data_IF_510345994600
#
_entry.id   IF_510345994600
#
_cell.length_a   1.000
_cell.length_b   1.000
_cell.length_c   1.000
_cell.angle_alpha   90.00
_cell.angle_beta   90.00
_cell.angle_gamma   90.00
#
_symmetry.space_group_name_H-M   'P 1'
#
loop_
_entity.id
_entity.type
_entity.pdbx_description
1 polymer ?
#
# COMPACT_ATOMS: atom_id res chain seq x y z
N UNK A 1 50.92 -45.47 -12.66
CA UNK A 1 50.80 -43.71 -12.52
C UNK A 1 50.99 -43.12 -10.70
N UNK A 2 52.21 -42.56 -10.83
CA UNK A 2 52.69 -42.24 -10.02
C UNK A 2 51.86 -41.20 -9.21
N UNK A 3 51.99 -41.35 -7.67
CA UNK A 3 51.29 -40.57 -6.65
C UNK A 3 51.94 -38.75 -6.63
N UNK A 4 53.07 -39.02 -6.90
CA UNK A 4 53.50 -37.34 -7.11
C UNK A 4 52.85 -36.54 -8.36
N UNK A 5 52.27 -37.46 -9.36
CA UNK A 5 51.94 -36.32 -10.78
C UNK A 5 50.35 -36.33 -10.19
N UNK A 6 49.94 -37.65 -9.23
CA UNK A 6 48.60 -36.90 -8.40
C UNK A 6 48.46 -35.87 -7.46
N UNK A 7 49.45 -35.92 -6.54
CA UNK A 7 49.33 -34.90 -5.97
C UNK A 7 49.82 -33.20 -6.91
N UNK A 8 50.74 -33.43 -7.41
CA UNK A 8 50.86 -32.31 -8.61
C UNK A 8 49.64 -31.43 -9.45
N UNK A 9 49.10 -32.21 -9.50
CA UNK A 9 47.70 -31.96 -10.31
C UNK A 9 46.88 -31.60 -9.13
N UNK A 10 46.57 -32.25 -8.03
CA UNK A 10 45.60 -31.40 -6.76
C UNK A 10 46.28 -30.22 -6.42
N UNK A 11 47.60 -29.56 -6.12
CA UNK A 11 47.92 -28.66 -6.05
C UNK A 11 48.03 -27.78 -7.01
N UNK A 12 48.03 -28.60 -8.75
CA UNK A 12 47.49 -26.98 -9.62
C UNK A 12 46.00 -26.76 -9.23
N UNK A 13 45.16 -27.27 -9.27
CA UNK A 13 43.67 -27.28 -9.06
C UNK A 13 43.62 -26.23 -8.03
N UNK A 14 44.39 -26.64 -6.54
CA UNK A 14 43.99 -25.48 -5.12
C UNK A 14 44.40 -24.36 -5.65
N UNK A 15 45.67 -23.92 -6.38
CA UNK A 15 46.72 -23.04 -6.87
C UNK A 15 45.77 -21.56 -7.51
N UNK A 16 44.70 -22.87 -8.30
CA UNK A 16 43.58 -21.49 -9.46
C UNK A 16 42.29 -21.10 -8.28
N UNK A 17 42.29 -21.43 -7.67
CA UNK A 17 41.21 -20.95 -6.61
C UNK A 17 41.47 -19.71 -5.97
N UNK A 18 43.26 -19.36 -6.00
CA UNK A 18 43.84 -18.49 -5.24
C UNK A 18 43.38 -16.99 -5.60
N UNK A 19 43.75 -16.95 -7.25
CA UNK A 19 43.61 -15.61 -8.05
C UNK A 19 41.95 -15.85 -8.30
N UNK A 20 41.54 -16.85 -8.65
CA UNK A 20 40.04 -16.70 -8.54
C UNK A 20 39.47 -16.06 -7.14
N UNK A 21 39.58 -16.45 -6.24
CA UNK A 21 39.09 -16.00 -5.56
C UNK A 21 39.56 -14.43 -4.59
N UNK A 22 40.44 -14.14 -4.85
CA UNK A 22 41.18 -12.67 -5.07
C UNK A 22 40.19 -11.64 -5.80
N UNK A 23 39.99 -12.59 -6.98
CA UNK A 23 39.88 -11.69 -8.21
C UNK A 23 37.73 -11.16 -7.38
N UNK A 24 37.50 -12.28 -6.91
CA UNK A 24 35.98 -12.78 -6.23
C UNK A 24 35.51 -11.36 -5.11
N UNK A 25 36.66 -11.46 -4.57
CA UNK A 25 36.68 -10.42 -3.35
C UNK A 25 36.94 -9.12 -3.42
N UNK A 26 37.88 -8.27 -4.18
CA UNK A 26 37.77 -7.57 -4.57
C UNK A 26 37.33 -6.57 -5.15
N UNK A 27 36.01 -6.47 -4.99
CA UNK A 27 35.01 -5.77 -5.75
C UNK A 27 33.96 -4.51 -5.47
N UNK A 28 34.94 -3.33 -6.00
CA UNK A 28 33.91 -1.82 -5.90
C UNK A 28 32.98 -1.75 -6.21
N UNK A 29 32.00 -2.23 -7.10
CA UNK A 29 30.70 -2.60 -7.47
C UNK A 29 29.94 -3.77 -7.00
N UNK A 30 30.28 -4.71 -6.34
CA UNK A 30 29.46 -5.67 -5.60
C UNK A 30 28.34 -5.15 -4.98
N UNK A 31 27.11 -6.22 -5.08
CA UNK A 31 26.03 -6.19 -4.60
C UNK A 31 26.47 -6.62 -3.26
N UNK A 32 25.37 -5.92 -2.06
CA UNK A 32 26.11 -6.51 -0.49
C UNK A 32 26.13 -8.38 -0.32
N UNK A 33 24.63 -8.71 -1.04
CA UNK A 33 24.37 -10.07 -1.19
C UNK A 33 25.13 -11.27 -2.07
N UNK A 34 26.12 -10.46 -3.20
CA UNK A 34 26.65 -11.38 -4.55
C UNK A 34 27.52 -12.54 -3.59
N UNK A 35 28.29 -12.12 -2.27
CA UNK A 35 29.35 -12.88 -1.79
C UNK A 35 28.40 -14.14 -1.69
N UNK A 36 27.18 -14.10 -0.71
CA UNK A 36 26.31 -15.70 -0.37
C UNK A 36 25.99 -16.56 -1.97
N UNK A 37 25.64 -15.36 -2.87
CA UNK A 37 25.34 -16.18 -4.17
C UNK A 37 26.42 -17.18 -4.70
N UNK A 38 28.01 -15.57 -5.02
CA UNK A 38 28.68 -16.46 -5.24
C UNK A 38 29.10 -18.39 -4.74
N UNK A 39 29.37 -18.01 -2.84
CA UNK A 39 29.75 -19.03 -2.15
C UNK A 39 28.43 -20.58 -2.10
N UNK A 40 27.21 -20.11 -2.21
CA UNK A 40 26.23 -20.81 -2.32
C UNK A 40 25.89 -21.77 -3.47
N UNK A 41 26.37 -20.38 -4.77
CA UNK A 41 25.35 -21.03 -6.33
C UNK A 41 26.53 -21.31 -7.15
N UNK A 42 27.50 -20.60 -7.10
CA UNK A 42 28.68 -20.56 -7.89
C UNK A 42 29.49 -21.50 -7.76
N UNK A 43 30.42 -21.24 -6.46
CA UNK A 43 31.32 -21.89 -5.97
C UNK A 43 30.64 -23.43 -5.25
N UNK A 44 29.20 -23.42 -5.10
CA UNK A 44 28.52 -23.95 -4.20
C UNK A 44 29.31 -25.10 -3.22
N UNK A 45 29.79 -24.13 -2.33
CA UNK A 45 31.07 -24.39 -1.43
C UNK A 45 30.73 -25.87 -0.65
N UNK A 46 29.60 -26.64 -0.48
CA UNK A 46 29.36 -28.15 0.16
C UNK A 46 29.82 -28.81 -0.87
N UNK A 47 29.37 -28.37 -2.05
CA UNK A 47 30.16 -29.60 -3.36
C UNK A 47 31.65 -29.86 -3.11
N UNK A 48 31.84 -28.46 -3.37
CA UNK A 48 33.87 -28.08 -3.60
C UNK A 48 33.89 -28.80 -2.95
N UNK A 49 34.07 -28.40 -1.47
CA UNK A 49 34.45 -28.98 0.29
C UNK A 49 34.39 -30.07 -0.18
N UNK A 50 33.28 -31.01 -0.63
CA UNK A 50 33.21 -32.44 -0.82
C UNK A 50 34.49 -33.02 -1.68
N UNK A 51 34.23 -32.31 -2.58
CA UNK A 51 35.16 -32.77 -3.91
C UNK A 51 36.65 -32.49 -3.51
N UNK A 52 36.88 -31.33 -2.57
CA UNK A 52 38.39 -30.96 -2.04
C UNK A 52 38.84 -32.78 -1.37
N UNK A 53 38.06 -33.49 -0.41
CA UNK A 53 37.96 -34.11 0.44
C UNK A 53 38.46 -35.34 -0.44
N UNK A 54 37.65 -35.64 -1.44
CA UNK A 54 37.95 -36.77 -2.15
C UNK A 54 39.22 -36.52 -2.98
N UNK A 55 39.46 -35.17 -2.95
CA UNK A 55 41.29 -35.39 -4.14
C UNK A 55 41.70 -35.41 -3.07
N UNK A 56 42.32 -35.36 -1.85
CA UNK A 56 43.13 -35.13 -0.99
C UNK A 56 43.04 -36.47 -0.19
N UNK A 57 42.14 -36.92 0.36
CA UNK A 57 41.89 -37.86 1.80
C UNK A 57 42.41 -39.19 0.95
N UNK A 58 41.55 -39.65 -0.37
CA UNK A 58 41.78 -40.93 -0.64
C UNK A 58 42.99 -41.20 -1.18
N UNK A 59 44.25 -39.89 -2.18
CA UNK A 59 45.42 -40.37 -1.99
C UNK A 59 46.64 -40.22 -1.04
N UNK A 60 45.80 -40.21 -0.03
CA UNK A 60 47.12 -41.31 0.91
C UNK A 60 47.07 -42.34 1.43
N UNK A 61 45.89 -43.11 0.63
CA UNK A 61 45.59 -44.26 0.77
C UNK A 61 45.98 -45.10 -0.28
N UNK A 62 47.11 -44.26 -1.82
CA UNK A 62 47.25 -45.00 -2.86
C UNK A 62 48.69 -45.17 -3.11
N UNK A 63 49.23 -47.01 -3.16
CA UNK A 63 50.01 -46.95 -3.30
C UNK A 63 50.93 -47.57 -4.65
N UNK A 64 51.96 -46.73 -4.73
CA UNK A 64 52.77 -47.25 -5.66
C UNK A 64 53.41 -48.39 -6.53
N UNK A 65 53.70 -49.33 -5.26
CA UNK A 65 54.36 -49.81 -5.31
C UNK A 65 53.91 -51.66 -5.10
N UNK A 66 52.67 -51.40 -5.96
CA UNK A 66 51.32 -52.51 -5.05
C UNK A 66 51.28 -53.44 -6.36
N UNK A 67 51.64 -53.45 -7.48
CA UNK A 67 51.41 -54.30 -9.06
C UNK A 67 51.14 -55.65 -8.53
N UNK A 68 52.23 -56.88 -7.46
CA UNK A 68 51.76 -57.49 -7.05
C UNK A 68 50.64 -58.23 -6.38
N UNK A 69 49.81 -57.21 -5.79
CA UNK A 69 48.99 -57.46 -4.63
C UNK A 69 47.52 -57.41 -5.41
N UNK A 70 46.80 -58.14 -5.50
CA UNK A 70 44.96 -57.93 -5.63
C UNK A 70 44.55 -56.84 -4.83
N UNK A 71 44.38 -57.13 -3.77
CA UNK A 71 44.06 -56.45 -2.48
C UNK A 71 44.14 -54.42 -3.03
N UNK A 72 45.54 -54.25 -3.42
CA UNK A 72 46.10 -53.03 -3.35
C UNK A 72 45.69 -52.57 -4.83
N UNK A 73 45.50 -53.17 -5.74
CA UNK A 73 45.12 -52.97 -6.97
C UNK A 73 43.53 -52.28 -6.87
N UNK A 74 42.66 -53.20 -6.13
CA UNK A 74 41.62 -53.14 -6.32
C UNK A 74 41.25 -51.83 -5.46
N UNK A 75 42.06 -51.52 -4.54
CA UNK A 75 42.21 -50.17 -3.50
C UNK A 75 42.32 -49.02 -4.44
N UNK A 76 43.19 -49.32 -5.09
CA UNK A 76 43.69 -48.10 -6.07
C UNK A 76 43.15 -47.62 -7.26
N UNK A 77 42.23 -48.92 -7.70
CA UNK A 77 41.13 -48.52 -8.65
C UNK A 77 40.11 -47.70 -7.74
N UNK A 78 39.93 -47.89 -6.47
CA UNK A 78 38.67 -47.26 -5.91
C UNK A 78 39.02 -45.66 -5.70
N UNK A 79 40.35 -45.66 -4.96
CA UNK A 79 41.14 -44.31 -5.09
C UNK A 79 41.06 -43.51 -6.30
N UNK A 80 41.39 -43.75 -7.32
CA UNK A 80 41.10 -43.06 -8.74
C UNK A 80 39.75 -42.68 -9.30
N UNK A 81 38.80 -43.91 -8.72
CA UNK A 81 37.63 -43.53 -8.97
C UNK A 81 37.09 -41.99 -8.66
N UNK A 82 37.20 -42.37 -6.69
CA UNK A 82 36.89 -41.12 -6.12
C UNK A 82 37.96 -39.80 -6.49
N UNK A 83 38.98 -39.96 -6.80
CA UNK A 83 39.69 -38.88 -7.13
C UNK A 83 39.33 -38.30 -8.54
N UNK A 84 38.59 -39.23 -9.38
CA UNK A 84 38.05 -38.25 -10.60
C UNK A 84 36.75 -37.68 -10.73
N UNK A 85 36.08 -38.02 -9.40
CA UNK A 85 35.08 -37.49 -8.96
C UNK A 85 35.21 -36.01 -8.28
N UNK A 86 36.17 -36.01 -7.08
CA UNK A 86 36.93 -35.10 -6.73
C UNK A 86 37.50 -33.81 -7.85
N UNK A 87 38.27 -33.97 -8.52
CA UNK A 87 38.75 -33.31 -9.89
C UNK A 87 37.42 -32.92 -10.38
N UNK A 88 36.83 -33.61 -10.91
CA UNK A 88 35.62 -33.07 -11.26
C UNK A 88 34.60 -32.28 -11.28
N UNK A 89 34.41 -32.56 -9.82
CA UNK A 89 33.68 -31.30 -8.78
C UNK A 89 34.19 -30.29 -8.45
N UNK A 90 35.40 -30.04 -8.70
CA UNK A 90 36.40 -28.68 -8.10
C UNK A 90 36.65 -28.24 -9.93
N UNK A 91 37.05 -29.05 -11.16
CA UNK A 91 36.93 -28.03 -12.07
C UNK A 91 35.46 -27.34 -12.54
N UNK A 92 34.51 -28.13 -12.26
CA UNK A 92 32.94 -27.67 -12.39
C UNK A 92 33.08 -26.53 -11.77
N UNK A 93 33.37 -26.21 -10.55
CA UNK A 93 33.60 -25.01 -9.24
C UNK A 93 34.32 -23.86 -10.15
N UNK A 94 35.58 -24.12 -10.83
CA UNK A 94 36.47 -23.53 -11.62
C UNK A 94 35.31 -23.02 -12.51
N UNK A 95 34.84 -23.58 -13.86
CA UNK A 95 34.21 -23.16 -14.93
C UNK A 95 33.40 -22.10 -14.30
N UNK A 96 32.45 -22.56 -13.06
CA UNK A 96 30.95 -21.75 -13.20
C UNK A 96 31.75 -20.39 -12.14
N UNK A 97 32.98 -19.97 -11.74
CA UNK A 97 33.76 -18.79 -10.95
C UNK A 97 33.98 -18.32 -12.43
N UNK A 98 34.67 -18.76 -13.19
CA UNK A 98 35.03 -18.64 -14.69
C UNK A 98 34.00 -17.81 -15.45
N UNK A 99 32.77 -17.84 -15.51
CA UNK A 99 31.53 -17.60 -15.91
C UNK A 99 30.97 -16.48 -15.31
N UNK A 100 31.01 -16.71 -14.04
CA UNK A 100 30.47 -15.28 -13.14
C UNK A 100 31.59 -14.05 -13.34
N UNK A 101 32.90 -14.36 -13.68
CA UNK A 101 34.06 -13.21 -13.81
C UNK A 101 33.87 -12.77 -15.35
N UNK A 102 33.24 -13.82 -16.27
CA UNK A 102 33.41 -13.24 -17.72
C UNK A 102 32.42 -12.27 -17.90
N UNK A 103 31.13 -12.88 -17.19
CA UNK A 103 29.90 -12.18 -17.56
C UNK A 103 29.75 -10.41 -16.81
N UNK A 104 30.56 -10.44 -16.02
CA UNK A 104 30.75 -9.12 -15.47
C UNK A 104 31.44 -8.13 -16.49
N UNK A 105 32.74 -8.72 -17.66
CA UNK A 105 33.34 -8.07 -18.23
C UNK A 105 32.92 -7.78 -19.51
N UNK A 106 31.30 -8.42 -20.23
CA UNK A 106 31.04 -8.12 -21.16
C UNK A 106 30.49 -7.31 -21.62
N UNK A 107 29.75 -6.13 -20.15
CA UNK A 107 28.82 -5.27 -20.24
C UNK A 107 29.43 -4.00 -20.52
N UNK A 108 29.66 -3.80 -22.17
CA UNK A 108 29.55 -2.83 -22.98
C UNK A 108 28.00 -2.13 -23.65
N UNK A 109 27.53 -1.60 -22.84
CA UNK A 109 26.49 -0.78 -23.08
C UNK A 109 25.01 -1.18 -24.45
N UNK A 110 25.80 -1.74 -24.94
CA UNK A 110 24.86 -2.09 -26.18
C UNK A 110 24.47 -3.36 -26.85
N UNK A 111 25.16 -4.50 -26.25
CA UNK A 111 24.54 -5.65 -26.64
C UNK A 111 23.61 -6.71 -25.30
N UNK A 112 22.62 -7.10 -25.98
CA UNK A 112 22.16 -8.04 -25.64
C UNK A 112 22.11 -9.64 -25.73
N UNK A 113 23.35 -10.05 -25.33
CA UNK A 113 23.85 -11.49 -25.82
C UNK A 113 23.48 -12.07 -24.18
N UNK A 114 23.35 -13.55 -25.22
CA UNK A 114 23.08 -14.99 -23.71
C UNK A 114 24.00 -15.14 -22.90
N UNK A 115 24.61 -14.59 -22.58
CA UNK A 115 25.77 -13.92 -21.98
C UNK A 115 25.31 -13.37 -20.49
N UNK A 116 24.29 -12.52 -20.36
CA UNK A 116 23.82 -11.69 -19.04
C UNK A 116 23.28 -12.84 -18.45
N UNK A 117 22.48 -13.87 -18.91
CA UNK A 117 21.73 -14.55 -18.37
C UNK A 117 22.34 -15.39 -16.71
N UNK A 118 23.65 -15.40 -16.89
CA UNK A 118 24.03 -16.58 -15.78
C UNK A 118 24.12 -16.00 -14.49
N UNK A 119 24.78 -14.42 -14.27
CA UNK A 119 24.52 -14.11 -12.48
C UNK A 119 23.61 -13.56 -12.48
N UNK A 120 22.23 -13.16 -13.22
CA UNK A 120 20.93 -12.96 -13.16
C UNK A 120 20.25 -14.66 -12.52
N UNK A 121 20.64 -15.04 -13.30
CA UNK A 121 20.24 -16.70 -13.07
C UNK A 121 20.60 -17.36 -11.90
N UNK A 122 21.59 -17.10 -11.61
CA UNK A 122 22.41 -17.43 -10.24
C UNK A 122 21.97 -17.10 -8.67
N UNK A 123 21.57 -15.55 -8.75
CA UNK A 123 20.80 -15.06 -7.85
C UNK A 123 19.30 -15.24 -8.00
N UNK A 124 18.42 -15.38 -8.88
CA UNK A 124 17.43 -15.27 -8.78
C UNK A 124 17.15 -16.94 -8.15
N UNK A 125 17.91 -18.24 -8.49
CA UNK A 125 18.33 -19.26 -8.01
C UNK A 125 18.66 -19.44 -6.58
N UNK A 126 19.75 -18.11 -6.45
CA UNK A 126 19.90 -18.31 -5.46
C UNK A 126 18.44 -17.61 -4.11
N UNK A 127 18.19 -16.49 -4.25
CA UNK A 127 16.31 -16.18 -3.72
C UNK A 127 15.81 -17.57 -3.51
N UNK A 128 15.41 -17.84 -4.37
CA UNK A 128 14.57 -19.53 -4.43
C UNK A 128 14.86 -20.38 -3.41
N UNK A 129 15.92 -20.30 -3.45
CA UNK A 129 17.00 -21.16 -2.76
C UNK A 129 16.35 -20.78 -0.83
N UNK A 130 16.10 -19.86 -0.63
CA UNK A 130 16.58 -19.06 0.96
C UNK A 130 15.23 -19.17 1.47
N UNK A 131 14.33 -19.81 0.94
CA UNK A 131 13.04 -20.47 2.20
C UNK A 131 12.66 -21.02 2.60
N UNK A 132 14.52 -22.08 3.27
CA UNK A 132 14.07 -22.68 4.21
C UNK A 132 14.80 -21.83 5.69
N UNK A 133 15.76 -20.83 5.23
CA UNK A 133 16.27 -20.21 6.46
C UNK A 133 15.30 -18.83 6.68
N UNK A 134 14.46 -18.24 7.53
CA UNK A 134 13.99 -17.14 8.01
C UNK A 134 14.60 -16.40 7.93
N UNK A 135 15.93 -16.21 8.67
CA UNK A 135 16.76 -14.95 9.87
C UNK A 135 17.05 -14.53 8.06
N UNK A 136 17.74 -15.64 7.21
CA UNK A 136 18.74 -15.04 5.82
C UNK A 136 17.86 -14.77 5.07
N UNK A 137 16.66 -15.08 4.81
CA UNK A 137 15.57 -14.51 4.08
C UNK A 137 15.51 -13.23 4.21
N UNK A 138 15.20 -13.13 5.55
CA UNK A 138 14.80 -11.46 6.00
C UNK A 138 16.37 -10.82 5.86
N UNK A 139 17.29 -11.34 6.18
CA UNK A 139 18.52 -10.11 5.79
C UNK A 139 18.88 -9.92 4.41
N UNK A 140 18.07 -11.21 3.78
CA UNK A 140 18.92 -10.70 1.94
C UNK A 140 17.58 -9.53 1.44
N UNK A 141 16.11 -9.94 1.99
CA UNK A 141 14.99 -9.14 1.51
C UNK A 141 15.14 -7.32 1.98
N UNK A 142 16.16 -7.74 2.97
CA UNK A 142 16.42 -6.16 3.36
C UNK A 142 17.09 -5.65 2.77
N UNK A 143 18.60 -6.24 2.34
CA UNK A 143 19.16 -5.42 1.62
C UNK A 143 18.88 -5.37 -0.05
N UNK A 144 17.69 -5.91 -0.09
CA UNK A 144 17.95 -6.14 -1.50
C UNK A 144 16.64 -5.01 -1.80
N UNK A 145 16.05 -4.20 -0.89
CA UNK A 145 15.15 -3.49 -0.82
C UNK A 145 15.54 -2.28 -0.59
N UNK A 146 16.91 -1.84 -0.16
CA UNK A 146 17.60 -1.07 0.46
C UNK A 146 17.78 -0.08 -0.53
N UNK A 147 18.42 -0.03 -1.85
CA UNK A 147 18.49 0.90 -2.73
C UNK A 147 18.39 -0.05 -4.51
N UNK A 148 17.92 0.49 -5.07
CA UNK A 148 17.67 0.05 -6.66
C UNK A 148 19.34 -0.68 -7.18
N UNK A 149 20.88 -0.23 -6.96
CA UNK A 149 21.79 -0.85 -7.16
C UNK A 149 21.85 -2.34 -6.15
N UNK A 150 20.94 -2.24 -4.96
CA UNK A 150 21.58 -3.50 -4.40
C UNK A 150 20.10 -4.93 -5.57
N UNK A 151 18.93 -4.49 -6.01
CA UNK A 151 18.61 -5.31 -7.35
C UNK A 151 19.87 -6.14 -7.95
N UNK A 152 20.48 -5.84 -8.20
CA UNK A 152 21.83 -6.00 -9.53
C UNK A 152 21.41 -6.03 -10.68
N UNK A 153 21.29 -7.29 -11.34
CA UNK A 153 20.67 -7.43 -12.75
C UNK A 153 19.44 -8.00 -12.98
N UNK A 154 18.78 -8.13 -11.58
CA UNK A 154 17.51 -8.36 -11.82
C UNK A 154 16.51 -7.45 -11.88
N UNK A 155 15.42 -7.46 -12.87
CA UNK A 155 14.14 -6.44 -12.85
C UNK A 155 13.37 -6.60 -11.90
N UNK A 156 13.38 -5.17 -11.26
CA UNK A 156 12.34 -5.02 -10.08
C UNK A 156 10.99 -5.89 -9.90
N UNK A 157 10.27 -5.93 -11.04
CA UNK A 157 8.87 -7.09 -11.22
C UNK A 157 9.50 -8.10 -11.04
N UNK A 158 10.39 -8.70 -11.46
CA UNK A 158 10.57 -10.61 -10.96
C UNK A 158 11.24 -10.40 -9.51
N UNK A 159 11.78 -9.43 -8.86
CA UNK A 159 11.70 -9.57 -7.34
C UNK A 159 10.81 -9.47 -6.76
N UNK A 160 9.98 -8.37 -7.10
CA UNK A 160 8.58 -8.71 -6.46
C UNK A 160 7.67 -9.92 -6.82
N UNK A 161 7.54 -10.58 -7.34
CA UNK A 161 6.92 -12.08 -8.21
C UNK A 161 7.84 -12.61 -7.29
N UNK A 162 8.79 -12.65 -6.87
CA UNK A 162 9.43 -14.43 -6.06
C UNK A 162 9.30 -13.87 -4.88
N UNK A 163 9.08 -12.31 -4.34
CA UNK A 163 8.90 -11.80 -2.81
C UNK A 163 7.78 -11.78 -2.46
N UNK A 164 7.04 -12.49 -3.35
CA UNK A 164 5.17 -12.12 -3.17
C UNK A 164 4.90 -13.71 -2.58
N UNK A 165 5.73 -14.68 -4.12
CA UNK A 165 5.55 -16.17 -3.75
C UNK A 165 6.29 -17.01 -2.61
N UNK A 166 7.42 -16.14 -2.03
CA UNK A 166 7.82 -16.48 -0.26
C UNK A 166 6.79 -15.86 0.49
N UNK A 167 6.11 -14.65 0.22
CA UNK A 167 5.10 -14.53 1.40
C UNK A 167 4.05 -15.54 1.98
N UNK A 168 3.42 -16.05 0.31
CA UNK A 168 2.74 -17.03 0.14
C UNK A 168 2.96 -18.01 0.64
N UNK A 169 4.29 -18.98 0.52
CA UNK A 169 4.69 -19.74 0.98
C UNK A 169 4.83 -20.25 2.65
N UNK A 170 4.56 -18.73 3.49
CA UNK A 170 4.06 -18.41 4.83
C UNK A 170 3.19 -18.84 5.40
N UNK A 171 2.54 -20.25 5.53
CA UNK A 171 1.31 -20.74 6.21
C UNK A 171 0.67 -20.22 7.95
N UNK A 172 2.05 -19.79 8.19
CA UNK A 172 1.56 -18.56 10.03
C UNK A 172 1.64 -17.00 9.12
N UNK A 173 0.35 -16.71 9.40
CA UNK A 173 -0.14 -14.87 9.21
C UNK A 173 0.88 -14.54 9.94
N UNK A 174 0.77 -14.78 10.98
CA UNK A 174 2.02 -13.60 12.25
C UNK A 174 3.22 -13.68 11.13
N UNK A 175 3.87 -14.63 10.80
CA UNK A 175 5.14 -14.53 9.98
C UNK A 175 5.01 -14.20 8.78
N UNK A 176 3.97 -14.57 7.94
CA UNK A 176 3.93 -13.85 6.24
C UNK A 176 3.76 -12.21 6.82
N UNK A 177 3.21 -11.39 8.02
CA UNK A 177 2.71 -10.27 8.13
C UNK A 177 4.08 -9.74 8.56
N UNK A 178 4.99 -10.24 9.12
CA UNK A 178 6.65 -9.96 9.50
C UNK A 178 7.44 -9.80 8.03
N UNK A 179 7.04 -10.70 7.77
CA UNK A 179 8.12 -11.04 6.43
C UNK A 179 7.39 -10.16 5.67
N UNK A 180 6.35 -9.39 5.21
CA UNK A 180 5.79 -8.61 4.55
C UNK A 180 6.40 -7.00 5.07
N UNK A 181 6.49 -6.70 6.02
CA UNK A 181 7.00 -5.21 6.63
C UNK A 181 8.45 -5.07 6.03
N UNK A 182 9.27 -5.96 5.70
CA UNK A 182 10.60 -5.74 5.30
C UNK A 182 10.66 -5.00 3.65
N UNK A 183 9.33 -5.13 2.82
CA UNK A 183 9.14 -4.44 1.95
C UNK A 183 8.53 -3.18 2.17
N UNK A 184 7.38 -3.06 3.00
CA UNK A 184 6.80 -1.85 3.48
C UNK A 184 7.85 -0.54 4.23
N UNK A 185 8.64 -0.95 5.18
CA UNK A 185 9.91 -0.24 5.70
C UNK A 185 10.57 0.21 5.00
N UNK A 186 10.84 -0.76 3.56
CA UNK A 186 11.72 0.35 2.44
C UNK A 186 11.20 1.10 1.69
N UNK A 187 9.72 1.48 1.76
CA UNK A 187 9.14 2.45 1.14
C UNK A 187 9.77 3.61 1.87
N UNK A 188 10.36 4.86 1.06
CA UNK A 188 10.37 6.17 2.21
C UNK A 188 9.07 6.71 1.83
N UNK A 189 8.14 7.02 3.30
CA UNK A 189 7.21 8.17 3.24
C UNK A 189 6.75 8.81 3.02
N UNK A 190 8.53 9.48 2.93
CA UNK A 190 8.50 11.48 2.99
C UNK A 190 8.74 11.75 1.88
N UNK A 191 9.36 10.79 1.02
CA UNK A 191 9.55 11.87 -0.63
C UNK A 191 8.57 12.08 -0.94
N UNK A 192 7.42 11.45 -0.77
CA UNK A 192 5.82 12.31 -1.34
C UNK A 192 5.82 13.72 -1.37
N UNK A 193 5.97 14.02 -0.05
CA UNK A 193 5.67 15.54 0.35
C UNK A 193 5.73 16.48 -0.55
N UNK A 194 7.44 16.17 -1.57
CA UNK A 194 7.81 16.83 -2.00
C UNK A 194 7.16 16.39 -3.90
N UNK A 195 6.75 17.37 -4.81
CA UNK A 195 6.92 17.10 -5.92
C UNK A 195 7.68 16.47 -6.82
N UNK A 196 8.40 15.51 -6.74
CA UNK A 196 9.43 14.49 -7.27
C UNK A 196 8.66 13.14 -7.49
N UNK A 197 8.43 13.22 -8.98
CA UNK A 197 7.27 12.55 -10.16
C UNK A 197 8.35 11.16 -10.26
N UNK A 198 9.91 11.57 -9.86
CA UNK A 198 10.84 10.59 -10.53
C UNK A 198 11.33 9.10 -9.91
N UNK A 199 10.52 9.20 -8.61
CA UNK A 199 10.96 7.82 -7.81
C UNK A 199 9.39 6.89 -7.19
N UNK A 200 8.88 6.85 -8.62
CA UNK A 200 7.91 6.03 -9.22
C UNK A 200 7.82 4.38 -8.84
N UNK A 201 7.53 3.41 -8.27
CA UNK A 201 7.80 2.31 -8.26
C UNK A 201 6.78 2.09 -9.67
N UNK A 202 7.55 1.19 -10.64
CA UNK A 202 7.43 0.94 -11.99
C UNK A 202 5.71 0.41 -11.93
N UNK A 203 5.30 0.46 -13.27
CA UNK A 203 3.74 0.80 -12.93
C UNK A 203 3.05 -0.79 -12.82
N UNK A 204 4.14 -1.97 -13.46
CA UNK A 204 3.59 -3.34 -13.71
C UNK A 204 4.15 -4.04 -12.09
N UNK A 205 5.33 -3.78 -11.43
CA UNK A 205 5.27 -3.43 -10.12
C UNK A 205 4.41 -3.45 -9.11
N UNK A 206 3.69 -2.15 -9.51
CA UNK A 206 2.55 -1.55 -9.02
C UNK A 206 1.81 -2.65 -9.03
N UNK A 207 1.32 -3.10 -10.08
CA UNK A 207 0.33 -4.07 -10.72
C UNK A 207 0.39 -4.66 -9.66
N UNK A 208 1.17 -6.02 -9.55
CA UNK A 208 1.61 -6.84 -8.54
C UNK A 208 1.05 -6.83 -7.19
N UNK A 209 1.88 -5.56 -6.83
CA UNK A 209 1.81 -5.54 -5.43
C UNK A 209 0.15 -4.34 -4.83
N UNK A 210 -0.59 -4.54 -6.03
CA UNK A 210 -2.07 -4.27 -5.72
C UNK A 210 -3.11 -5.50 -5.44
N UNK A 211 -2.80 -6.43 -6.09
CA UNK A 211 -3.06 -7.68 -6.74
C UNK A 211 -2.81 -8.13 -4.75
N UNK A 212 -1.70 -8.33 -4.75
CA UNK A 212 -1.08 -8.83 -3.64
C UNK A 212 -1.38 -8.07 -2.16
N UNK A 213 -1.80 -6.94 -2.09
CA UNK A 213 -2.32 -6.55 -0.94
C UNK A 213 -4.13 -6.30 -0.83
N UNK A 214 -4.89 -6.79 -1.70
CA UNK A 214 -6.00 -6.61 -2.51
C UNK A 214 -5.59 -8.43 -1.33
N UNK A 215 -5.70 -9.31 -1.51
CA UNK A 215 -5.93 -10.62 -1.05
C UNK A 215 -5.52 -10.76 0.46
N UNK A 216 -4.81 -9.64 0.50
CA UNK A 216 -4.32 -9.49 2.31
C UNK A 216 -5.74 -9.12 2.88
N UNK A 217 -5.79 -7.51 2.54
CA UNK A 217 -7.16 -7.26 3.05
C UNK A 217 -8.55 -7.73 3.11
N UNK A 218 -8.73 -8.87 1.91
CA UNK A 218 -10.08 -9.30 1.65
C UNK A 218 -9.70 -10.38 3.25
N UNK A 219 -8.96 -11.08 3.17
CA UNK A 219 -8.69 -11.70 3.98
C UNK A 219 -8.57 -11.51 5.51
N UNK A 220 -8.37 -10.14 5.30
CA UNK A 220 -9.07 -9.48 7.04
C UNK A 220 -10.18 -9.13 6.69
N UNK A 221 -10.93 -8.30 6.38
CA UNK A 221 -11.81 -8.01 5.95
C UNK A 221 -13.19 -8.69 5.97
N UNK A 222 -12.72 -9.95 5.01
CA UNK A 222 -14.29 -11.09 4.87
C UNK A 222 -14.00 -12.40 5.05
N UNK A 223 -12.63 -12.84 5.67
CA UNK A 223 -12.47 -13.94 5.96
C UNK A 223 -13.04 -14.22 7.32
N UNK A 224 -12.51 -12.95 8.46
CA UNK A 224 -13.01 -13.20 9.51
C UNK A 224 -11.87 -14.07 10.62
N UNK A 225 -10.80 -13.83 9.62
CA UNK A 225 -9.37 -14.67 10.62
C UNK A 225 -9.11 -13.68 11.48
N UNK A 226 -8.65 -14.12 12.35
CA UNK A 226 -8.63 -13.74 13.65
C UNK A 226 -6.64 -12.99 13.61
N UNK A 227 -6.53 -12.22 12.38
CA UNK A 227 -5.33 -11.30 11.61
C UNK A 227 -5.21 -9.95 12.34
N UNK A 228 -4.42 -9.80 12.32
CA UNK A 228 -3.54 -8.37 12.99
C UNK A 228 -4.36 -7.22 11.70
N UNK A 229 -5.39 -7.08 12.26
CA UNK A 229 -6.48 -5.94 11.16
C UNK A 229 -5.12 -4.79 11.07
N UNK A 230 -4.77 -4.05 12.37
CA UNK A 230 -4.02 -3.05 12.23
C UNK A 230 -2.46 -2.98 11.38
N UNK A 231 -1.81 -4.04 11.63
CA UNK A 231 -0.66 -4.20 10.57
C UNK A 231 -1.27 -4.03 9.12
N UNK A 232 -2.24 -4.81 8.88
CA UNK A 232 -3.18 -5.09 7.20
C UNK A 232 -3.14 -3.34 7.00
N UNK A 233 -3.78 -2.82 7.35
CA UNK A 233 -4.46 -1.47 7.67
C UNK A 233 -2.68 -0.75 7.60
N UNK A 234 -1.77 -1.03 7.68
CA UNK A 234 -1.07 -0.32 8.13
C UNK A 234 0.03 -0.19 7.00
N UNK A 235 -0.26 -1.40 6.38
CA UNK A 235 0.17 -1.68 4.92
C UNK A 235 -0.70 -1.06 3.61
N UNK A 236 -1.82 -1.13 3.56
CA UNK A 236 -2.94 -0.94 2.58
C UNK A 236 -2.83 1.02 3.08
N UNK A 237 -2.30 1.18 4.45
CA UNK A 237 -1.96 2.78 4.21
C UNK A 237 -0.41 3.30 3.56
N UNK A 238 0.43 2.54 3.62
CA UNK A 238 1.39 2.94 2.72
C UNK A 238 1.28 2.46 1.09
N UNK A 239 -0.01 2.10 0.61
CA UNK A 239 0.20 1.34 -0.52
C UNK A 239 -1.05 2.57 -1.36
N UNK A 240 -2.05 3.18 -0.22
CA UNK A 240 -2.67 4.20 -0.44
C UNK A 240 -2.15 5.52 -0.66
N UNK A 241 -0.75 5.64 -0.05
CA UNK A 241 -0.26 6.80 0.05
C UNK A 241 0.39 6.85 -1.31
N UNK A 242 1.22 5.88 -1.68
CA UNK A 242 2.26 5.78 -2.99
C UNK A 242 1.26 5.33 -3.91
N UNK A 243 0.05 5.30 -4.29
CA UNK A 243 -1.00 5.12 -4.98
C UNK A 243 -1.50 6.46 -5.75
N UNK A 244 -2.22 6.92 -4.46
CA UNK A 244 -3.17 8.43 -4.76
C UNK A 244 -1.97 9.48 -5.55
N UNK A 245 -1.02 9.73 -5.15
CA UNK A 245 -0.18 11.11 -6.09
C UNK A 245 0.53 11.00 -7.14
N UNK A 246 0.56 9.42 -7.61
CA UNK A 246 0.88 9.57 -9.05
C UNK A 246 -0.64 8.91 -10.18
N UNK A 247 -0.67 10.02 -11.01
CA UNK A 247 -1.96 9.47 -11.53
C UNK A 247 -2.02 7.96 -12.61
N UNK A 248 -1.16 7.39 -13.09
CA UNK A 248 -1.04 6.11 -13.76
C UNK A 248 -1.87 5.30 -12.85
N UNK A 249 -0.81 5.04 -11.43
CA UNK A 249 -2.00 4.18 -10.29
C UNK A 249 -2.96 4.70 -9.64
N UNK A 250 -3.38 5.98 -9.92
CA UNK A 250 -4.38 6.27 -9.05
C UNK A 250 -6.17 6.29 -9.34
N UNK A 251 -5.90 6.08 -11.14
CA UNK A 251 -7.02 5.52 -11.77
C UNK A 251 -7.61 4.18 -11.28
N UNK A 252 -6.71 3.23 -11.40
CA UNK A 252 -6.27 1.56 -10.96
C UNK A 252 -6.57 1.25 -9.76
N UNK A 253 -6.02 2.24 -8.90
CA UNK A 253 -6.20 2.52 -7.62
C UNK A 253 -7.62 2.11 -7.10
N UNK A 254 -8.39 3.24 -7.74
CA UNK A 254 -9.59 3.67 -7.45
C UNK A 254 -10.54 3.04 -7.74
N UNK A 255 -10.39 2.09 -9.13
CA UNK A 255 -11.53 1.13 -9.99
C UNK A 255 -11.10 -0.42 -8.96
N UNK A 256 -10.10 -0.49 -8.49
CA UNK A 256 -9.49 -1.47 -7.19
C UNK A 256 -10.21 -1.65 -5.67
N UNK A 257 -10.32 -0.30 -5.23
CA UNK A 257 -11.23 0.30 -4.02
C UNK A 257 -12.49 0.25 -4.00
N UNK A 258 -13.02 0.80 -5.25
CA UNK A 258 -14.39 0.56 -6.06
C UNK A 258 -15.10 -1.05 -5.76
N UNK A 259 -13.93 -1.94 -6.28
CA UNK A 259 -14.32 -3.21 -6.26
C UNK A 259 -14.44 -4.08 -5.16
N UNK A 260 -13.29 -3.91 -4.00
CA UNK A 260 -12.84 -4.06 -2.81
C UNK A 260 -14.59 -3.72 -2.08
N UNK A 261 -15.06 -2.49 -2.19
CA UNK A 261 -15.56 -2.11 -1.32
C UNK A 261 -17.39 -2.62 -1.83
N UNK A 262 -17.31 -2.89 -3.00
CA UNK A 262 -18.52 -3.55 -3.40
C UNK A 262 -18.97 -5.25 -2.30
N UNK A 263 -18.03 -5.62 -2.62
CA UNK A 263 -17.82 -6.86 -1.97
C UNK A 263 -18.14 -6.94 -0.38
N UNK A 264 -18.17 -5.65 0.04
CA UNK A 264 -18.46 -5.48 1.60
C UNK A 264 -19.67 -5.64 1.99
N UNK A 265 -20.11 -6.59 3.08
CA UNK A 265 -21.02 -6.23 3.69
C UNK A 265 -21.88 -4.99 4.52
N UNK A 266 -22.46 -4.83 5.50
CA UNK A 266 -22.65 -3.11 5.62
C UNK A 266 -21.83 -3.15 6.96
N UNK A 267 -21.49 -4.35 7.86
CA UNK A 267 -20.50 -4.91 8.95
C UNK A 267 -19.08 -4.33 8.56
N UNK A 268 -19.14 -5.13 7.49
CA UNK A 268 -17.63 -5.11 7.17
C UNK A 268 -16.99 -4.08 6.38
N UNK A 269 -18.29 -3.34 5.66
CA UNK A 269 -17.59 -2.10 5.24
C UNK A 269 -17.42 -0.65 5.95
N UNK A 270 -18.63 -0.71 7.38
CA UNK A 270 -18.27 -0.06 8.25
C UNK A 270 -17.10 -0.08 8.80
N UNK A 271 -16.66 -1.25 9.05
CA UNK A 271 -15.26 -1.51 9.98
C UNK A 271 -14.00 -1.06 8.82
N UNK A 272 -14.00 -1.01 7.99
CA UNK A 272 -13.06 -0.40 6.81
C UNK A 272 -13.10 0.53 6.89
N UNK A 273 -14.22 1.44 6.62
CA UNK A 273 -14.15 2.70 6.88
C UNK A 273 -13.57 3.47 7.90
N UNK A 274 -14.09 3.12 9.28
CA UNK A 274 -14.28 3.43 10.31
C UNK A 274 -12.36 3.74 10.47
N UNK A 275 -11.72 2.58 9.97
CA UNK A 275 -10.51 2.39 10.14
C UNK A 275 -9.73 3.69 9.02
N UNK A 276 -9.71 3.36 7.56
CA UNK A 276 -9.16 3.29 6.55
C UNK A 276 -9.45 5.21 6.54
N UNK A 277 -11.00 5.68 6.15
CA UNK A 277 -11.54 6.85 5.29
C UNK A 277 -11.28 8.18 5.73
N UNK A 278 -10.54 8.58 7.23
CA UNK A 278 -10.04 9.83 7.44
C UNK A 278 -8.95 9.78 7.06
N UNK A 279 -7.83 9.16 6.85
CA UNK A 279 -6.26 9.05 6.18
C UNK A 279 -7.11 8.88 4.56
N UNK A 280 -8.05 8.38 4.01
CA UNK A 280 -7.98 8.18 2.48
C UNK A 280 -8.73 9.57 1.89
N UNK A 281 -9.34 10.30 3.10
CA UNK A 281 -10.08 11.70 2.57
C UNK A 281 -8.53 12.83 2.68
N UNK A 282 -8.16 12.33 3.67
CA UNK A 282 -6.63 13.56 3.82
C UNK A 282 -5.26 13.40 3.02
N UNK A 283 -5.17 12.13 2.30
CA UNK A 283 -4.81 11.90 0.79
C UNK A 283 -5.60 12.81 -0.39
N UNK A 284 -6.66 12.10 -0.63
CA UNK A 284 -7.50 13.27 -1.31
C UNK A 284 -7.32 14.51 -1.17
N UNK A 285 -7.74 14.76 -0.28
CA UNK A 285 -7.31 16.94 0.20
C UNK A 285 -5.59 17.24 -0.21
N UNK A 286 -5.06 16.30 0.01
CA UNK A 286 -3.60 16.75 -0.30
C UNK A 286 -3.26 16.77 -1.72
N UNK A 287 -3.91 15.58 -2.60
CA UNK A 287 -3.62 15.13 -3.58
C UNK A 287 -4.19 16.21 -4.69
N UNK A 288 -5.67 16.82 -4.53
CA UNK A 288 -6.55 17.87 -4.85
C UNK A 288 -5.72 19.25 -4.60
N UNK A 289 -5.24 19.61 -3.36
CA UNK A 289 -3.99 20.94 -3.09
C UNK A 289 -3.14 20.88 -3.81
N UNK A 290 -2.68 20.22 -4.67
CA UNK A 290 -1.37 20.26 -5.17
C UNK A 290 -1.86 20.33 -6.79
N UNK A 291 -3.06 20.41 -7.27
CA UNK A 291 -3.73 20.43 -8.41
C UNK A 291 -3.14 19.65 -9.21
N UNK A 292 -2.94 18.50 -8.83
CA UNK A 292 -2.99 17.23 -9.58
C UNK A 292 -4.10 16.65 -10.50
N UNK A 293 -5.38 16.72 -9.74
CA UNK A 293 -6.63 16.35 -10.23
C UNK A 293 -7.67 17.39 -9.54
N UNK A 294 -7.94 18.03 -11.14
CA UNK A 294 -9.11 19.17 -10.16
C UNK A 294 -10.46 17.79 -9.86
N UNK A 295 -10.70 16.61 -9.83
CA UNK A 295 -11.86 15.76 -10.22
C UNK A 295 -11.83 14.54 -8.70
N UNK A 296 -12.69 14.84 -7.68
CA UNK A 296 -12.31 13.76 -6.93
C UNK A 296 -12.68 12.13 -7.13
N UNK A 297 -13.31 11.91 -8.57
CA UNK A 297 -13.66 10.79 -9.12
C UNK A 297 -12.46 9.85 -9.26
N UNK A 298 -11.26 10.83 -9.71
CA UNK A 298 -10.23 10.14 -9.75
C UNK A 298 -9.19 9.57 -8.26
N UNK A 299 -9.66 10.00 -7.42
CA UNK A 299 -9.31 10.10 -6.05
C UNK A 299 -9.76 8.94 -5.33
N UNK A 300 -11.13 9.31 -5.35
CA UNK A 300 -12.02 8.69 -4.58
C UNK A 300 -13.17 7.56 -5.04
N UNK A 301 -13.60 6.15 -4.35
CA UNK A 301 -14.48 5.36 -5.14
C UNK A 301 -15.65 5.66 -5.08
N UNK A 302 -16.15 5.26 -6.18
CA UNK A 302 -17.66 6.22 -6.87
C UNK A 302 -18.62 4.90 -6.13
N UNK A 303 -18.11 4.00 -4.89
CA UNK A 303 -19.00 3.47 -4.11
C UNK A 303 -18.76 4.10 -2.57
N UNK A 304 -18.04 5.31 -2.42
CA UNK A 304 -18.39 6.57 -1.45
C UNK A 304 -19.57 7.41 -2.02
N UNK A 305 -20.27 6.92 -3.08
CA UNK A 305 -21.02 7.92 -3.83
C UNK A 305 -23.34 7.66 -3.02
N UNK A 306 -23.79 8.54 -2.25
CA UNK A 306 -24.89 8.44 -2.02
C UNK A 306 -25.57 8.07 -3.33
N UNK A 307 -26.48 6.81 -3.06
CA UNK A 307 -27.42 6.13 -4.06
C UNK A 307 -28.36 6.20 -3.15
N UNK A 308 -29.60 7.02 -3.90
CA UNK A 308 -31.09 6.48 -3.10
C UNK A 308 -31.73 4.82 -3.17
N UNK A 309 -31.50 4.95 -4.64
CA UNK A 309 -31.79 3.48 -5.02
C UNK A 309 -31.20 2.09 -4.53
N UNK A 310 -30.01 2.14 -4.38
CA UNK A 310 -29.57 1.17 -3.64
C UNK A 310 -30.07 0.10 -2.53
N UNK A 311 -29.78 -0.89 -2.83
CA UNK A 311 -30.57 -1.70 -2.24
C UNK A 311 -30.02 -1.93 -0.47
N UNK A 312 -29.02 -1.42 -0.16
CA UNK A 312 -28.23 -1.74 1.10
C UNK A 312 -28.56 -0.28 1.48
N UNK A 313 -29.59 -0.11 2.50
CA UNK A 313 -30.29 1.18 3.34
C UNK A 313 -29.13 1.19 4.44
N UNK A 314 -28.40 0.15 4.47
CA UNK A 314 -27.28 -0.23 5.69
C UNK A 314 -25.82 0.83 5.08
N UNK A 315 -25.93 0.63 3.81
CA UNK A 315 -24.21 1.44 3.80
C UNK A 315 -24.82 3.09 3.45
N UNK A 316 -25.80 3.35 2.71
CA UNK A 316 -26.38 4.32 3.14
C UNK A 316 -25.99 5.33 3.90
N UNK A 317 -26.41 4.54 4.93
CA UNK A 317 -26.36 5.21 6.65
C UNK A 317 -24.94 5.41 7.02
N UNK A 318 -24.07 4.26 6.89
CA UNK A 318 -22.51 4.52 6.84
C UNK A 318 -21.98 5.60 6.05
N UNK A 319 -22.00 5.81 4.70
CA UNK A 319 -21.98 6.80 3.73
C UNK A 319 -21.95 8.38 4.93
N UNK A 320 -23.17 8.64 4.80
CA UNK A 320 -23.64 9.77 5.74
C UNK A 320 -23.09 9.69 7.23
N UNK A 321 -22.80 8.73 7.77
CA UNK A 321 -21.81 8.90 9.40
C UNK A 321 -20.56 9.39 9.27
N UNK A 322 -19.84 8.41 7.91
CA UNK A 322 -18.11 8.81 7.83
C UNK A 322 -17.81 10.23 7.05
N UNK A 323 -19.05 10.73 6.44
CA UNK A 323 -18.84 12.13 6.31
C UNK A 323 -19.23 13.42 7.25
N UNK A 324 -20.14 12.95 8.46
CA UNK A 324 -20.12 13.39 9.67
C UNK A 324 -19.05 13.13 10.34
N UNK A 325 -18.27 12.13 10.46
CA UNK A 325 -17.17 11.72 10.98
C UNK A 325 -15.97 12.74 10.39
N UNK A 326 -15.55 12.44 9.74
CA UNK A 326 -14.98 13.38 8.76
C UNK A 326 -14.59 15.23 9.39
N UNK A 327 -16.40 15.95 8.84
CA UNK A 327 -16.32 17.10 9.12
C UNK A 327 -16.20 17.66 10.79
N UNK A 328 -16.44 16.43 11.63
CA UNK A 328 -16.44 16.81 13.17
C UNK A 328 -15.27 16.57 13.45
N UNK A 329 -14.08 15.94 12.11
CA UNK A 329 -12.54 15.36 12.65
C UNK A 329 -11.76 17.04 12.28
N UNK A 330 -12.20 17.78 11.50
CA UNK A 330 -11.54 19.01 10.89
C UNK A 330 -11.33 20.47 12.27
N UNK A 331 -11.41 19.94 13.45
CA UNK A 331 -11.31 20.66 13.88
C UNK A 331 -12.44 21.85 14.49
N UNK A 332 -13.25 22.24 15.10
CA UNK A 332 -14.49 23.48 14.99
C UNK A 332 -13.22 24.86 15.56
N UNK A 333 -12.13 24.71 15.09
CA UNK A 333 -11.38 26.05 14.44
C UNK A 333 -11.71 27.42 14.02
N UNK A 334 -12.05 28.66 14.78
CA UNK A 334 -11.87 29.51 14.19
C UNK A 334 -11.37 29.60 12.40
N UNK A 335 -10.09 29.20 13.03
CA UNK A 335 -9.03 29.10 11.78
C UNK A 335 -9.07 27.87 10.53
N UNK A 336 -9.93 27.24 11.13
CA UNK A 336 -10.20 26.39 9.64
C UNK A 336 -9.82 26.82 8.55
N UNK A 337 -8.58 26.67 7.79
CA UNK A 337 -7.75 27.10 6.66
C UNK A 337 -8.95 27.39 5.43
N UNK A 338 -9.17 28.12 4.52
CA UNK A 338 -9.87 28.50 3.39
C UNK A 338 -10.22 26.61 2.40
N UNK A 339 -8.54 26.60 2.39
CA UNK A 339 -8.67 25.32 1.64
C UNK A 339 -9.99 24.41 2.27
N UNK A 340 -9.82 24.57 3.77
CA UNK A 340 -10.81 22.98 4.36
C UNK A 340 -11.82 23.19 3.78
N UNK A 341 -12.46 24.04 3.98
CA UNK A 341 -14.21 25.07 3.60
C UNK A 341 -14.21 24.70 2.12
N UNK A 342 -13.49 24.64 1.25
CA UNK A 342 -13.22 25.02 -0.19
C UNK A 342 -13.26 23.40 -0.51
N UNK A 343 -12.34 22.12 0.10
CA UNK A 343 -12.55 20.64 0.19
C UNK A 343 -13.59 20.52 0.75
N UNK A 344 -14.13 20.44 1.86
CA UNK A 344 -15.60 20.03 2.28
C UNK A 344 -16.36 20.17 1.32
N UNK A 345 -16.69 21.22 0.67
CA UNK A 345 -18.11 21.56 -0.26
C UNK A 345 -17.71 20.41 -1.98
N UNK A 346 -16.17 20.47 -2.31
CA UNK A 346 -15.92 19.41 -3.12
C UNK A 346 -16.04 18.03 -2.77
N UNK A 347 -15.95 17.56 -1.78
CA UNK A 347 -16.08 16.03 -1.14
C UNK A 347 -17.90 15.85 -0.97
N UNK A 348 -18.66 16.69 -0.40
CA UNK A 348 -20.06 17.05 -0.25
C UNK A 348 -20.37 16.99 -1.56
N UNK A 349 -20.27 17.43 -2.47
CA UNK A 349 -20.65 17.40 -3.71
C UNK A 349 -19.94 16.33 -4.74
N UNK A 350 -18.96 15.43 -4.50
CA UNK A 350 -18.48 14.25 -4.72
C UNK A 350 -19.61 12.59 -4.28
N UNK A 351 -19.32 12.90 -3.09
CA UNK A 351 -20.84 11.87 -1.87
C UNK A 351 -22.38 12.26 -2.27
N UNK A 352 -22.88 13.40 -2.59
CA UNK A 352 -23.71 13.49 -2.57
C UNK A 352 -24.31 14.40 -3.93
N UNK A 353 -24.20 14.43 -5.29
CA UNK A 353 -24.21 14.96 -6.11
C UNK A 353 -25.49 15.57 -6.41
N UNK A 354 -26.20 14.81 -5.89
CA UNK A 354 -27.53 15.65 -6.70
C UNK A 354 -28.39 16.25 -5.18
N UNK A 355 -27.48 16.75 -4.36
CA UNK A 355 -28.17 17.32 -2.88
C UNK A 355 -27.23 18.63 -2.87
N UNK A 356 -28.19 20.04 -2.50
CA UNK A 356 -27.50 21.02 -2.23
C UNK A 356 -26.76 21.19 -0.95
N UNK A 357 -25.27 21.79 -0.67
CA UNK A 357 -24.97 21.71 0.08
C UNK A 357 -25.00 22.64 1.26
N UNK A 358 -25.80 23.64 0.66
CA UNK A 358 -26.29 25.18 1.60
C UNK A 358 -26.97 24.36 3.18
N UNK A 359 -28.30 24.15 2.56
CA UNK A 359 -28.93 23.21 3.72
C UNK A 359 -28.69 22.50 4.51
N UNK A 360 -27.80 21.74 3.68
CA UNK A 360 -26.95 20.50 4.18
C UNK A 360 -25.42 21.18 5.69
N UNK A 361 -24.40 22.12 5.31
CA UNK A 361 -24.39 22.50 6.34
C UNK A 361 -24.58 23.52 7.45
N UNK A 362 -25.93 24.06 7.14
CA UNK A 362 -26.29 25.04 8.18
C UNK A 362 -26.78 24.63 9.06
N UNK A 363 -27.54 23.39 8.42
CA UNK A 363 -27.89 22.58 10.20
C UNK A 363 -27.31 21.92 10.33
N UNK A 364 -25.89 20.86 9.64
CA UNK A 364 -25.09 20.41 10.20
C UNK A 364 -23.94 21.32 11.26
N UNK A 365 -23.30 22.78 10.97
CA UNK A 365 -22.78 22.98 11.45
C UNK A 365 -23.81 23.17 12.85
N UNK A 366 -24.92 23.62 13.09
CA UNK A 366 -25.34 23.61 14.42
C UNK A 366 -25.06 23.00 14.96
N UNK A 367 -25.41 21.71 14.98
CA UNK A 367 -25.57 20.71 15.32
C UNK A 367 -24.41 20.35 16.05
N UNK A 368 -22.99 19.98 15.08
CA UNK A 368 -21.95 20.39 15.88
C UNK A 368 -21.41 21.10 16.36
N UNK A 369 -22.14 22.22 16.62
CA UNK A 369 -21.60 23.15 17.60
C UNK A 369 -22.25 22.66 19.00
N UNK A 370 -23.81 22.60 18.69
CA UNK A 370 -24.02 22.12 20.41
C UNK A 370 -23.53 20.84 20.79
N UNK A 371 -23.28 19.93 20.05
CA UNK A 371 -22.70 18.95 20.44
C UNK A 371 -21.42 19.05 21.17
N UNK A 372 -20.37 19.52 20.92
CA UNK A 372 -19.33 19.91 20.92
C UNK A 372 -18.90 20.73 22.44
N UNK A 373 -20.11 21.53 22.10
CA UNK A 373 -19.88 22.75 23.53
C UNK A 373 -20.85 22.45 25.29
N UNK A 374 -21.84 22.13 24.88
CA UNK A 374 -22.23 22.32 26.62
C UNK A 374 -23.27 20.93 26.23
N UNK A 375 -23.71 20.58 25.38
CA UNK A 375 -24.83 19.70 25.41
C UNK A 375 -26.09 20.23 24.83
N UNK A 376 -27.16 19.39 25.07
CA UNK A 376 -28.70 19.95 24.76
C UNK A 376 -29.62 21.16 25.92
N UNK A 377 -28.59 20.98 26.77
CA UNK A 377 -29.61 21.39 28.46
C UNK A 377 -30.09 23.37 28.29
N UNK A 378 -29.38 23.73 27.34
CA UNK A 378 -30.06 25.62 27.27
C UNK A 378 -29.41 25.88 26.19
N UNK A 379 -30.36 25.48 25.18
CA UNK A 379 -30.43 25.89 23.44
C UNK A 379 -30.27 27.50 23.97
N UNK A 380 -31.10 28.52 24.16
CA UNK A 380 -31.22 29.43 24.07
C UNK A 380 -29.32 30.18 24.27
N UNK A 381 -28.99 29.90 25.11
CA UNK A 381 -27.57 30.64 25.31
C UNK A 381 -26.61 30.13 24.31
N UNK A 382 -27.18 28.47 23.92
CA UNK A 382 -26.15 28.23 23.06
C UNK A 382 -26.47 28.71 21.39
N UNK A 383 -27.60 29.03 20.89
CA UNK A 383 -28.60 29.88 19.86
C UNK A 383 -27.53 31.66 19.95
N UNK A 384 -27.61 32.21 21.24
CA UNK A 384 -26.40 33.38 21.36
C UNK A 384 -25.34 32.85 21.11
N UNK A 385 -24.63 31.69 21.49
CA UNK A 385 -23.06 31.75 21.25
C UNK A 385 -22.45 31.37 19.72
N UNK A 386 -23.83 30.56 19.61
CA UNK A 386 -23.28 29.78 18.44
C UNK A 386 -23.50 31.32 16.91
N UNK A 387 -24.15 32.38 17.08
CA UNK A 387 -24.16 33.21 16.04
C UNK A 387 -23.20 34.50 16.29
N UNK A 388 -22.14 34.32 17.61
CA UNK A 388 -20.77 35.08 17.84
C UNK A 388 -19.43 34.13 16.79
N UNK A 389 -19.36 32.49 16.95
CA UNK A 389 -18.92 31.80 16.30
C UNK A 389 -18.00 32.04 14.44
N UNK A 390 -17.13 31.73 14.54
CA UNK A 390 -17.19 31.45 12.88
C UNK A 390 -17.99 30.62 12.14
N UNK A 391 -17.92 30.90 11.21
CA UNK A 391 -18.69 29.72 10.28
C UNK A 391 -17.52 28.43 9.98
N UNK A 392 -17.61 27.51 10.43
CA UNK A 392 -16.90 26.43 10.02
C UNK A 392 -16.96 26.26 8.88
N UNK A 393 -18.16 25.59 7.89
CA UNK A 393 -18.35 25.35 6.99
C UNK A 393 -19.41 26.40 6.61
N UNK A 394 -19.37 27.06 5.33
CA UNK A 394 -20.07 27.25 4.40
C UNK A 394 -20.08 26.76 2.93
N UNK A 395 -21.82 26.55 2.83
CA UNK A 395 -22.24 25.73 1.62
C UNK A 395 -21.84 26.87 0.30
N UNK A 396 -21.40 26.09 -0.99
CA UNK A 396 -21.77 26.96 -2.12
C UNK A 396 -22.82 26.58 -2.51
N UNK A 397 -23.76 27.18 -3.09
CA UNK A 397 -24.51 27.04 -4.46
C UNK A 397 -23.98 26.37 -5.82
N UNK A 398 -24.35 25.16 -5.57
CA UNK A 398 -23.39 24.69 -6.78
C UNK A 398 -24.52 25.10 -8.29
N UNK A 399 -25.85 25.31 -7.51
CA UNK A 399 -26.90 25.30 -9.13
C UNK A 399 -26.79 26.91 -9.93
N UNK A 400 -25.55 27.65 -9.49
CA UNK A 400 -25.75 29.00 -9.99
C UNK A 400 -24.37 28.64 -11.02
N UNK A 401 -23.30 28.05 -11.09
CA UNK A 401 -22.49 27.79 -11.76
C UNK A 401 -22.25 26.84 -12.80
N UNK A 402 -22.71 25.78 -12.29
CA UNK A 402 -23.27 24.54 -13.64
C UNK A 402 -24.10 24.67 -14.34
N UNK A 403 -25.45 25.66 -14.09
CA UNK A 403 -26.79 25.94 -14.85
C UNK A 403 -26.06 26.95 -16.54
N UNK A 404 -25.07 28.37 -15.69
CA UNK A 404 -24.79 28.83 -16.96
C UNK A 404 -24.04 27.81 -18.28
N UNK A 405 -23.82 26.81 -18.33
CA UNK A 405 -23.11 25.38 -18.84
C UNK A 405 -24.37 24.91 -19.75
N UNK A 406 -25.65 24.53 -19.41
CA UNK A 406 -26.07 23.61 -19.80
C UNK A 406 -27.36 24.41 -20.58
N UNK A 407 -27.63 25.96 -20.72
CA UNK A 407 -28.18 26.70 -21.43
C UNK A 407 -29.99 26.41 -20.56
N UNK A 408 -29.74 26.10 -19.67
CA UNK A 408 -31.28 26.01 -18.83
C UNK A 408 -31.68 27.43 -18.46
N UNK A 409 -33.31 28.08 -18.61
CA UNK A 409 -33.64 29.11 -17.96
C UNK A 409 -33.24 29.04 -16.61
N UNK A 410 -33.12 30.50 -16.27
CA UNK A 410 -33.33 30.65 -14.57
C UNK A 410 -34.73 30.24 -13.45
N UNK A 411 -35.93 30.08 -14.35
CA UNK A 411 -36.82 29.43 -13.80
C UNK A 411 -36.56 27.93 -13.86
N UNK A 412 -36.03 27.12 -14.33
CA UNK A 412 -35.97 25.42 -14.38
C UNK A 412 -34.78 25.83 -13.11
N UNK A 413 -33.71 26.54 -13.25
CA UNK A 413 -32.65 26.88 -12.41
C UNK A 413 -33.05 27.18 -10.81
N UNK A 414 -34.03 27.78 -10.54
CA UNK A 414 -34.75 28.29 -9.15
C UNK A 414 -35.35 26.82 -8.80
N UNK A 415 -36.12 26.17 -9.53
CA UNK A 415 -36.78 25.16 -9.11
C UNK A 415 -35.98 23.48 -9.04
N UNK A 416 -35.33 23.51 -9.54
CA UNK A 416 -33.77 22.11 -9.16
C UNK A 416 -33.45 23.05 -8.55
N UNK A 417 -33.10 24.40 -7.76
CA UNK A 417 -32.17 24.17 -6.62
C UNK A 417 -33.50 24.04 -5.25
N UNK A 418 -34.68 24.33 -5.64
CA UNK A 418 -35.93 24.48 -4.38
C UNK A 418 -35.58 22.45 -4.20
N UNK A 419 -35.96 21.97 -5.51
CA UNK A 419 -35.74 20.28 -5.39
C UNK A 419 -34.36 19.59 -4.37
N UNK A 420 -33.35 20.06 -5.04
CA UNK A 420 -32.30 19.64 -4.32
C UNK A 420 -31.73 20.17 -2.84
N UNK A 421 -32.57 20.95 -2.02
CA UNK A 421 -32.68 21.40 -1.09
C UNK A 421 -33.70 20.61 -0.32
N UNK A 422 -35.08 20.31 -0.89
CA UNK A 422 -35.96 19.24 -0.40
C UNK A 422 -35.21 18.04 -0.15
N UNK A 423 -34.51 17.33 -1.05
CA UNK A 423 -33.96 16.34 -1.06
C UNK A 423 -33.19 16.10 -0.07
N UNK A 424 -32.34 17.13 -0.13
CA UNK A 424 -30.99 17.45 1.49
C UNK A 424 -31.52 17.12 2.83
N UNK A 425 -32.61 18.05 3.07
CA UNK A 425 -33.38 17.82 3.83
C UNK A 425 -34.35 16.94 4.48
N UNK A 426 -34.65 15.69 3.52
CA UNK A 426 -35.19 14.33 3.04
C UNK A 426 -33.90 13.40 3.74
N UNK A 427 -32.58 13.54 2.74
CA UNK A 427 -31.39 13.02 3.32
C UNK A 427 -31.14 13.26 4.73
N UNK A 428 -30.58 14.35 5.01
CA UNK A 428 -30.96 14.67 6.39
C UNK A 428 -31.67 14.09 7.47
N UNK A 429 -32.83 14.17 7.67
CA UNK A 429 -34.23 13.26 7.57
C UNK A 429 -34.26 11.98 8.11
N UNK A 430 -33.85 11.32 7.05
CA UNK A 430 -33.82 9.56 6.96
C UNK A 430 -32.54 9.33 8.18
N UNK A 431 -31.58 10.21 7.74
CA UNK A 431 -29.85 9.54 8.69
C UNK A 431 -30.14 10.14 9.87
N UNK A 432 -30.05 11.28 10.30
CA UNK A 432 -29.04 12.32 11.38
C UNK A 432 -30.44 11.60 12.60
N UNK A 433 -31.34 11.08 12.21
CA UNK A 433 -32.38 10.74 13.63
C UNK A 433 -31.29 9.58 14.20
N UNK A 434 -30.39 9.00 13.77
CA UNK A 434 -29.02 7.92 14.65
C UNK A 434 -28.20 8.55 15.31
N UNK A 435 -27.77 9.70 14.78
CA UNK A 435 -26.97 10.73 15.28
C UNK A 435 -27.00 11.89 16.28
N UNK A 436 -28.11 12.66 15.99
CA UNK A 436 -28.22 13.20 16.82
C UNK A 436 -30.30 13.66 17.38
N UNK A 437 -30.25 13.66 18.73
CA UNK A 437 -31.69 13.31 19.02
C UNK A 437 -32.62 14.67 18.56
N UNK A 438 -32.01 15.85 18.75
CA UNK A 438 -32.21 17.40 18.22
C UNK A 438 -33.13 17.60 17.03
N UNK A 439 -32.88 16.85 15.94
CA UNK A 439 -33.51 16.35 14.60
C UNK A 439 -34.32 15.58 14.66
N UNK A 440 -34.46 14.60 15.83
CA UNK A 440 -34.60 13.29 15.21
C UNK A 440 -36.10 13.36 15.20
N UNK A 441 -37.33 14.11 15.68
CA UNK A 441 -38.96 14.39 16.22
C UNK A 441 -39.15 15.75 15.94
N UNK A 442 -40.05 15.87 15.88
CA UNK A 442 -41.01 16.75 16.00
C UNK A 442 -41.32 17.37 17.22
N UNK A 443 -41.02 17.02 17.83
CA UNK A 443 -41.29 17.99 19.71
C UNK A 443 -39.83 18.20 19.80
N UNK A 444 -38.93 17.72 19.49
CA UNK A 444 -37.39 18.57 19.67
C UNK A 444 -36.96 19.70 18.69
N UNK A 445 -37.79 19.55 17.65
CA UNK A 445 -37.93 20.18 16.21
C UNK A 445 -38.14 21.56 17.26
N UNK A 446 -39.19 21.38 17.40
CA UNK A 446 -40.68 22.98 18.11
C UNK A 446 -39.88 23.30 19.37
N UNK A 447 -39.09 22.47 20.23
CA UNK A 447 -37.84 22.89 21.55
C UNK A 447 -37.13 23.98 20.64
N UNK A 448 -36.26 23.49 19.60
CA UNK A 448 -35.64 23.94 19.01
C UNK A 448 -36.03 25.73 18.48
N UNK A 449 -36.85 25.72 17.62
CA UNK A 449 -38.12 26.73 17.11
C UNK A 449 -38.19 27.60 18.37
N UNK A 450 -38.72 27.28 19.68
CA UNK A 450 -39.28 27.88 20.45
C UNK A 450 -37.43 28.71 21.09
N UNK A 451 -36.73 27.56 21.13
CA UNK A 451 -35.43 28.12 21.71
C UNK A 451 -34.53 29.74 20.61
N UNK A 452 -34.92 29.42 19.28
CA UNK A 452 -34.04 30.16 18.43
C UNK A 452 -35.31 31.57 19.06
N UNK A 453 -36.61 31.58 18.95
CA UNK A 453 -37.15 33.02 19.38
C UNK A 453 -37.16 33.13 20.76
N UNK A 454 -36.57 32.71 22.06
CA UNK A 454 -36.22 33.01 23.11
C UNK A 454 -35.23 33.57 22.97
N UNK A 455 -34.24 33.69 22.36
CA UNK A 455 -33.22 34.12 22.17
C UNK A 455 -32.81 35.63 22.00
N UNK A 456 -33.94 36.26 21.29
CA UNK A 456 -33.90 37.42 20.92
C UNK A 456 -32.64 37.72 19.63
N UNK A 457 -32.29 36.80 19.10
CA UNK A 457 -30.95 37.02 17.69
C UNK A 457 -31.39 37.22 17.05
N UNK A 458 -31.37 38.94 16.53
CA UNK A 458 -31.58 38.69 14.83
C UNK A 458 -30.23 38.80 14.13
N UNK A 459 -29.71 38.04 13.35
CA UNK A 459 -28.75 37.89 12.40
C UNK A 459 -28.64 37.29 11.29
N UNK A 460 -28.78 37.35 9.84
CA UNK A 460 -28.71 36.47 8.63
C UNK A 460 -28.23 34.86 9.16
N UNK A 461 -27.69 35.16 9.69
CA UNK A 461 -26.91 33.33 9.95
C UNK A 461 -28.37 32.58 11.32
N UNK A 462 -28.87 33.26 12.00
CA UNK A 462 -29.89 32.98 12.65
C UNK A 462 -31.64 33.15 12.43
N UNK A 463 -31.61 33.88 11.51
CA UNK A 463 -32.95 34.20 10.65
C UNK A 463 -32.60 32.39 9.24
N UNK A 464 -31.68 32.43 8.96
CA UNK A 464 -31.20 31.31 8.11
C UNK A 464 -31.41 29.87 8.41
N UNK A 465 -30.18 29.92 9.61
CA UNK A 465 -31.26 28.21 10.46
C UNK A 465 -32.60 28.11 10.76
N UNK A 466 -33.15 29.03 11.22
CA UNK A 466 -35.08 28.88 11.75
C UNK A 466 -35.23 28.50 10.04
N UNK A 467 -35.10 29.42 9.06
CA UNK A 467 -35.57 28.81 7.76
C UNK A 467 -35.69 27.38 7.20
N UNK A 468 -34.34 27.26 7.76
CA UNK A 468 -34.09 26.03 7.03
C UNK A 468 -34.96 24.88 8.24
N UNK A 469 -35.15 25.35 9.67
CA UNK A 469 -35.69 24.49 10.53
C UNK A 469 -36.80 24.06 10.32
N UNK A 470 -37.60 25.00 9.68
CA UNK A 470 -39.08 25.53 9.42
C UNK A 470 -38.92 24.69 8.21
N UNK A 471 -38.72 24.54 6.88
CA UNK A 471 -38.70 23.79 6.16
C UNK A 471 -38.61 22.20 6.65
N UNK A 472 -38.02 21.48 7.70
CA UNK A 472 -37.41 20.53 7.63
C UNK A 472 -38.65 20.31 8.70
N UNK A 473 -38.69 20.62 9.30
CA UNK A 473 -40.28 20.50 10.23
C UNK A 473 -41.42 19.98 9.36
N UNK A 474 -41.96 20.81 8.23
CA UNK A 474 -43.08 20.09 7.28
C UNK A 474 -42.22 19.14 6.89
N UNK A 475 -41.48 18.45 6.94
CA UNK A 475 -41.13 16.81 6.44
C UNK A 475 -41.76 16.05 7.85
N UNK A 476 -41.89 16.29 8.52
CA UNK A 476 -42.23 15.79 9.72
C UNK A 476 -44.00 15.71 10.09
#
# INVERSE_FOLDING_TARGET
>A
MDSGFLWNITSTVLALFIPIATFLFENENAVDWDKMVVFDQVIKIKKLSFGLILLTLPLLFYQTNSASNEFYRKLNCIVLLLYVIGISLSILSLVRCYFWIINKRTYSKNNSSETVKYRTECRKRYISNLSKNEAVQKEIWSLIWDSVDQHGEIEEIDLMDMYIDQCEENKDYEKKLKFMSIFFTSIDMNKFDEINTYNTIDYDVYERLSKFIYSEIKCVYLEGKNIDIKKVNDFFDIYTKNSIFNWNSSNRYNQFLSQFLEELSGEEYRLFLNNNILKLISYAKKANSLSLVDNLDNLLPDKLIYDENEDNSQKQIIIFELYLKWLSSLSVSPESNDDDKYFANKLFQFIFPDYSSMPFFTLINFMLYVKEHLGYDDLVEMIKAYDKEPYPFKGINTGSDMAMISGETVEEILANYKEQNIKTLELIKKNIKYYDPLLANKENIDELLNAIADSDVRSPRIDELKEEILMYKELF
#
